data_IF_727793791704
#
_entry.id   IF_727793791704
#
_cell.length_a   1.000
_cell.length_b   1.000
_cell.length_c   1.000
_cell.angle_alpha   90.00
_cell.angle_beta   90.00
_cell.angle_gamma   90.00
#
_symmetry.space_group_name_H-M   'P 1'
#
loop_
_entity.id
_entity.type
_entity.pdbx_description
1 polymer ?
#
# COMPACT_ATOMS: atom_id res chain seq x y z
N UNK A 1 1.49 -31.59 -1.10
CA UNK A 1 1.10 -30.42 -0.98
C UNK A 1 1.00 -29.34 -2.14
N UNK A 2 0.32 -29.18 -3.24
CA UNK A 2 0.05 -28.22 -3.94
C UNK A 2 -0.02 -27.24 -3.86
N UNK A 3 1.04 -26.34 -4.00
CA UNK A 3 1.21 -24.95 -3.53
C UNK A 3 1.48 -24.02 -4.22
N UNK A 4 1.54 -24.44 -5.58
CA UNK A 4 1.26 -23.85 -6.68
C UNK A 4 0.41 -23.11 -7.79
N UNK A 5 0.58 -23.27 -8.78
CA UNK A 5 -1.31 -22.63 -10.10
C UNK A 5 -2.21 -23.39 -9.47
N UNK A 6 -2.03 -24.13 -8.88
CA UNK A 6 -3.78 -24.30 -8.42
C UNK A 6 -4.27 -23.53 -7.63
N UNK A 7 -3.52 -23.10 -6.22
CA UNK A 7 -4.22 -21.92 -5.79
C UNK A 7 -4.51 -21.00 -5.82
N UNK A 8 -3.73 -19.98 -7.31
CA UNK A 8 -3.58 -18.68 -7.51
C UNK A 8 -4.31 -18.02 -8.25
N UNK A 9 -6.18 -19.25 -8.67
CA UNK A 9 -7.23 -18.23 -8.88
C UNK A 9 -8.33 -17.94 -7.70
N UNK A 10 -7.92 -18.88 -6.45
CA UNK A 10 -8.64 -18.02 -5.20
C UNK A 10 -8.11 -16.92 -4.78
N UNK A 11 -7.12 -15.93 -5.53
CA UNK A 11 -7.03 -14.54 -5.35
C UNK A 11 -7.81 -13.34 -5.63
N UNK A 12 -8.74 -13.29 -5.85
CA UNK A 12 -9.82 -12.43 -6.40
C UNK A 12 -9.69 -10.81 -5.75
N UNK A 13 -9.92 -11.33 -4.15
CA UNK A 13 -9.87 -9.63 -3.43
C UNK A 13 -8.94 -8.97 -3.75
N UNK A 14 -9.07 -7.71 -3.89
CA UNK A 14 -7.77 -6.48 -3.55
C UNK A 14 -7.61 -6.47 -1.87
N UNK A 15 -6.22 -6.48 -1.50
CA UNK A 15 -6.07 -6.03 -0.13
C UNK A 15 -5.95 -4.42 -0.27
N UNK A 16 -5.29 -3.99 -1.19
CA UNK A 16 -4.41 -2.72 -0.98
C UNK A 16 -5.39 -1.16 -2.72
N UNK A 17 -5.67 -0.91 -2.19
CA UNK A 17 -6.57 0.39 -3.03
C UNK A 17 -6.00 2.23 -3.43
N UNK A 18 -6.12 2.99 -4.24
CA UNK A 18 -5.59 3.90 -4.18
C UNK A 18 -5.66 4.70 -3.16
N UNK A 19 -4.39 5.31 -2.99
CA UNK A 19 -4.91 5.97 -1.01
C UNK A 19 -4.87 7.32 -1.70
N UNK A 20 -5.82 7.97 -1.16
CA UNK A 20 -5.81 9.61 -1.33
C UNK A 20 -4.90 10.78 -0.73
N UNK A 21 -4.37 9.91 -0.34
CA UNK A 21 -3.05 11.26 0.04
C UNK A 21 -1.92 11.38 -1.24
N UNK A 22 -1.31 9.91 -1.85
CA UNK A 22 0.06 9.86 -2.40
C UNK A 22 -0.18 9.14 -3.53
N UNK A 23 -1.38 8.95 -3.75
CA UNK A 23 -1.54 8.36 -5.31
C UNK A 23 -1.22 7.10 -5.38
N UNK A 24 -0.41 6.32 -4.82
CA UNK A 24 0.16 5.17 -4.83
C UNK A 24 -1.37 3.75 -4.31
N UNK A 25 -1.17 2.80 -4.89
CA UNK A 25 -1.87 1.36 -4.66
C UNK A 25 -1.28 0.95 -3.68
N UNK A 26 -1.63 1.81 -2.40
CA UNK A 26 -1.23 0.86 -0.92
C UNK A 26 -2.01 1.28 0.15
N UNK A 27 -2.85 2.04 -0.13
CA UNK A 27 -3.39 2.14 1.17
C UNK A 27 -4.95 0.56 1.37
N UNK A 28 -4.45 0.53 2.68
CA UNK A 28 -5.18 -0.92 3.04
C UNK A 28 -6.52 -0.84 3.16
N UNK A 29 -7.11 -1.53 2.74
CA UNK A 29 -9.03 -1.42 2.81
C UNK A 29 -9.24 -1.78 4.01
N UNK A 30 -8.68 -3.41 4.67
CA UNK A 30 -8.99 -3.66 5.77
C UNK A 30 -8.61 -2.64 7.45
N UNK A 31 -7.48 -2.26 7.16
CA UNK A 31 -6.65 -1.98 8.42
C UNK A 31 -6.82 0.03 7.97
N UNK A 32 -7.30 0.34 6.89
CA UNK A 32 -7.14 2.11 6.53
C UNK A 32 -5.83 2.28 6.93
N UNK A 33 -4.98 2.11 6.46
CA UNK A 33 -3.60 2.56 6.19
C UNK A 33 -2.95 2.53 5.73
N UNK A 34 -2.55 3.47 4.91
CA UNK A 34 -1.42 3.36 3.51
C UNK A 34 0.32 3.29 4.38
N UNK A 35 0.27 2.12 3.29
CA UNK A 35 1.83 1.36 3.59
C UNK A 35 2.55 2.30 3.02
N UNK A 36 2.70 2.87 2.02
CA UNK A 36 3.35 3.62 1.33
C UNK A 36 3.79 5.28 2.37
N UNK A 37 2.92 6.07 2.40
CA UNK A 37 2.94 7.71 3.34
C UNK A 37 2.49 7.32 4.69
N UNK A 38 1.76 6.42 4.80
CA UNK A 38 1.65 6.48 6.27
C UNK A 38 0.21 6.80 6.43
N UNK A 39 -0.81 7.39 5.22
CA UNK A 39 -2.36 8.17 5.89
C UNK A 39 -3.09 6.80 6.08
N UNK A 40 -3.87 7.63 7.14
CA UNK A 40 -4.77 6.59 8.51
C UNK A 40 -4.18 6.57 9.24
N UNK A 41 -2.45 6.10 9.54
CA UNK A 41 -2.12 6.11 10.72
C UNK A 41 -1.58 7.45 11.56
N UNK A 42 -0.55 7.98 10.81
CA UNK A 42 -0.15 9.73 10.71
C UNK A 42 -0.41 11.03 9.85
N UNK A 43 -0.59 12.03 10.75
CA UNK A 43 -0.63 12.98 9.58
C UNK A 43 0.61 13.45 8.79
N UNK A 44 1.73 13.16 9.39
CA UNK A 44 2.99 13.31 8.76
C UNK A 44 2.95 12.05 7.85
N UNK A 45 4.07 12.23 6.61
CA UNK A 45 4.39 11.30 5.57
C UNK A 45 5.55 10.65 6.13
N UNK A 46 5.23 9.15 6.09
CA UNK A 46 6.27 7.89 6.73
C UNK A 46 7.50 8.20 5.80
N UNK A 47 8.48 7.76 6.68
CA UNK A 47 9.87 8.29 5.65
C UNK A 47 10.58 7.07 7.11
N UNK A 48 11.97 6.47 6.96
CA UNK A 48 12.54 5.72 7.24
C UNK A 48 13.85 5.80 6.40
N UNK A 49 15.06 6.07 7.19
CA UNK A 49 16.16 6.54 7.09
C UNK A 49 16.94 5.33 6.25
N UNK A 50 16.77 4.24 6.20
CA UNK A 50 17.35 3.29 5.15
C UNK A 50 16.17 2.89 3.68
N UNK A 51 15.21 3.60 4.12
CA UNK A 51 14.20 3.86 2.87
C UNK A 51 14.83 5.04 1.26
N UNK A 52 15.46 4.23 0.64
CA UNK A 52 15.93 5.00 -0.53
C UNK A 52 14.87 5.53 -1.63
N UNK A 53 13.92 4.67 -1.82
CA UNK A 53 12.65 5.32 -2.15
C UNK A 53 11.67 6.29 -1.63
N UNK A 54 11.81 7.65 -2.24
CA UNK A 54 10.97 8.85 -1.57
C UNK A 54 9.36 8.49 -2.09
N UNK A 55 8.57 8.64 -1.16
CA UNK A 55 7.07 8.83 -1.66
C UNK A 55 7.20 10.37 -2.70
N UNK A 56 6.98 10.18 -4.00
CA UNK A 56 6.52 10.96 -4.75
C UNK A 56 5.18 12.18 -4.32
N UNK A 57 5.74 13.01 -3.94
CA UNK A 57 4.42 13.79 -3.20
C UNK A 57 3.57 13.96 -5.33
N UNK A 58 2.09 13.17 -5.00
CA UNK A 58 2.06 13.74 -6.28
C UNK A 58 1.35 14.94 -5.92
N UNK A 59 2.25 16.36 -6.87
CA UNK A 59 1.80 17.13 -7.41
C UNK A 59 0.30 16.98 -8.02
N UNK A 60 -0.18 17.45 -8.16
CA UNK A 60 -1.58 17.45 -8.39
C UNK A 60 -1.74 16.92 -10.09
#
# INVERSE_FOLDING_TARGET
MSKGTPSRGKRQTQTHIVCRRCGKMSYHKRHKVCSACGFGRSSKMRKYNWVTKKSINPTH
#
